data_IF_813426997251
#
_entry.id   IF_813426997251
#
_cell.length_a   1.000
_cell.length_b   1.000
_cell.length_c   1.000
_cell.angle_alpha   90.00
_cell.angle_beta   90.00
_cell.angle_gamma   90.00
#
_symmetry.space_group_name_H-M   'P 1'
#
loop_
_entity.id
_entity.type
_entity.pdbx_description
1 polymer ?
#
# COMPACT_ATOMS: atom_id res chain seq x y z
N UNK A 1 -56.88 -8.70 -1.21
CA UNK A 1 -56.15 -7.47 -1.81
C UNK A 1 -55.22 -7.52 -1.16
N UNK A 2 -53.80 -8.04 -1.30
CA UNK A 2 -52.40 -8.28 -0.60
C UNK A 2 -51.26 -7.86 -1.59
N UNK A 3 -50.95 -6.73 -1.62
CA UNK A 3 -50.10 -6.05 -2.14
C UNK A 3 -48.52 -6.61 -2.05
N UNK A 4 -48.48 -7.24 -2.75
CA UNK A 4 -46.77 -8.14 -2.79
C UNK A 4 -45.78 -6.63 -3.38
N UNK A 5 -45.22 -6.57 -2.14
CA UNK A 5 -44.26 -5.13 -2.42
C UNK A 5 -42.86 -6.48 -3.05
N UNK A 6 -42.34 -6.48 -4.35
CA UNK A 6 -41.09 -6.76 -5.02
C UNK A 6 -40.31 -5.79 -4.61
N UNK A 7 -39.58 -6.74 -4.00
CA UNK A 7 -37.79 -5.89 -3.30
C UNK A 7 -36.78 -5.84 -4.72
N UNK A 8 -37.29 -5.17 -5.15
CA UNK A 8 -36.24 -4.54 -6.41
C UNK A 8 -34.40 -5.05 -5.75
N UNK A 9 -33.77 -5.73 -5.91
CA UNK A 9 -32.48 -6.10 -5.99
C UNK A 9 -31.69 -5.42 -6.42
N UNK A 10 -30.84 -4.41 -5.74
CA UNK A 10 -30.10 -3.54 -5.84
C UNK A 10 -29.13 -4.18 -7.15
N UNK A 11 -28.73 -3.02 -8.41
CA UNK A 11 -27.90 -3.57 -9.24
C UNK A 11 -26.58 -3.93 -8.68
N UNK A 12 -26.55 -5.50 -9.26
CA UNK A 12 -24.98 -6.52 -9.83
C UNK A 12 -23.55 -5.53 -8.97
N UNK A 13 -23.40 -4.47 -9.49
CA UNK A 13 -22.49 -3.28 -9.75
C UNK A 13 -21.96 -2.71 -8.26
N UNK A 14 -23.42 -2.51 -7.29
CA UNK A 14 -23.14 -2.16 -6.04
C UNK A 14 -22.50 -3.19 -4.86
N UNK A 15 -22.48 -4.36 -5.10
CA UNK A 15 -22.28 -5.27 -4.05
C UNK A 15 -20.81 -5.84 -4.45
N UNK A 16 -20.15 -5.83 -3.16
CA UNK A 16 -18.69 -6.89 -3.09
C UNK A 16 -19.64 -8.08 -3.37
N UNK A 17 -18.47 -9.13 -3.84
CA UNK A 17 -18.27 -10.51 -3.73
C UNK A 17 -18.60 -11.15 -2.73
N UNK A 18 -19.32 -12.52 -2.53
CA UNK A 18 -19.42 -12.64 -1.21
C UNK A 18 -18.06 -12.83 0.00
N UNK A 19 -17.37 -13.12 -1.00
CA UNK A 19 -15.96 -13.24 -0.27
C UNK A 19 -15.53 -12.25 0.53
N UNK A 20 -15.79 -10.94 0.25
CA UNK A 20 -15.79 -9.83 1.21
C UNK A 20 -15.82 -9.63 2.25
N UNK A 21 -17.07 -10.69 2.47
CA UNK A 21 -17.34 -11.44 4.18
C UNK A 21 -16.06 -11.61 4.89
N UNK A 22 -15.05 -12.60 4.51
CA UNK A 22 -13.90 -12.98 4.61
C UNK A 22 -12.72 -12.65 3.74
N UNK A 23 -12.25 -11.49 3.70
CA UNK A 23 -11.20 -10.95 2.60
C UNK A 23 -9.76 -11.09 3.14
N UNK A 24 -8.69 -11.62 2.52
CA UNK A 24 -7.50 -11.88 2.65
C UNK A 24 -6.92 -10.73 3.25
N UNK A 25 -6.41 -10.23 3.64
CA UNK A 25 -5.71 -9.34 4.56
C UNK A 25 -3.94 -9.21 4.47
N UNK A 26 -3.14 -8.55 3.58
CA UNK A 26 -1.85 -8.86 3.49
C UNK A 26 -1.32 -7.63 4.06
N UNK A 27 -0.01 -6.75 3.80
CA UNK A 27 0.46 -5.50 4.03
C UNK A 27 1.32 -5.54 3.39
N UNK A 28 1.87 -4.14 2.43
CA UNK A 28 3.04 -3.22 2.06
C UNK A 28 3.48 -2.14 2.75
N UNK A 29 4.55 -2.17 2.21
CA UNK A 29 5.67 -0.93 3.10
C UNK A 29 6.29 -0.52 1.82
N UNK A 30 6.90 0.77 2.22
CA UNK A 30 7.88 1.12 0.70
C UNK A 30 9.19 0.59 2.08
N UNK A 31 10.22 0.85 1.60
CA UNK A 31 11.59 0.10 1.39
C UNK A 31 12.39 0.67 1.21
N UNK A 32 13.07 1.29 2.59
CA UNK A 32 13.83 2.43 3.07
C UNK A 32 15.53 1.99 2.58
N UNK A 33 15.81 2.57 1.84
CA UNK A 33 17.48 2.41 1.77
C UNK A 33 18.17 3.13 3.12
N UNK A 34 18.72 1.73 3.94
CA UNK A 34 19.49 2.20 5.43
C UNK A 34 19.08 1.79 6.29
N UNK A 35 17.48 1.33 5.79
CA UNK A 35 16.59 0.53 7.31
C UNK A 35 16.88 -0.54 6.99
N UNK A 36 16.13 -1.44 8.59
CA UNK A 36 15.77 -2.98 8.36
C UNK A 36 14.24 -3.19 7.94
N UNK A 37 14.62 -4.43 7.48
CA UNK A 37 13.39 -4.68 5.74
C UNK A 37 13.44 -6.40 6.22
N UNK A 38 12.31 -6.95 5.41
CA UNK A 38 12.50 -8.80 5.39
C UNK A 38 12.49 -9.09 3.85
N UNK A 39 13.12 -10.05 3.97
CA UNK A 39 13.17 -10.84 2.37
C UNK A 39 11.89 -11.68 2.70
N UNK A 40 11.61 -12.46 0.99
CA UNK A 40 10.60 -12.71 1.25
C UNK A 40 10.87 -14.78 1.92
N UNK A 41 12.15 -14.86 1.81
CA UNK A 41 12.74 -15.96 2.93
C UNK A 41 12.01 -15.79 4.57
N UNK A 42 11.67 -14.73 4.76
CA UNK A 42 11.51 -14.04 6.37
C UNK A 42 12.32 -13.58 6.69
N UNK A 43 13.85 -13.25 6.23
CA UNK A 43 15.10 -13.32 6.69
C UNK A 43 15.14 -11.47 6.83
N UNK A 44 15.42 -11.09 7.76
CA UNK A 44 15.32 -9.64 8.52
C UNK A 44 16.90 -8.97 7.75
N UNK A 45 16.88 -8.23 6.83
CA UNK A 45 18.19 -7.58 6.23
C UNK A 45 17.94 -6.20 6.50
N UNK A 46 19.76 -5.55 6.50
CA UNK A 46 19.56 -3.96 6.34
C UNK A 46 19.72 -3.71 5.35
N UNK A 47 18.96 -2.88 4.37
CA UNK A 47 18.92 -1.94 2.90
C UNK A 47 20.46 -1.17 2.83
N UNK A 48 21.37 -1.60 3.14
CA UNK A 48 22.57 -0.77 2.57
C UNK A 48 24.08 -2.14 2.41
N UNK A 49 24.79 -1.68 2.04
CA UNK A 49 26.23 -2.57 1.66
C UNK A 49 26.56 -2.09 -0.09
N UNK A 50 27.39 -2.87 -0.46
CA UNK A 50 28.37 -2.32 -1.34
C UNK A 50 27.13 -2.30 -2.54
N UNK A 51 27.35 -0.97 -3.33
CA UNK A 51 26.69 -0.01 -4.46
C UNK A 51 27.05 -0.93 -5.83
N UNK A 52 26.24 -1.84 -5.75
CA UNK A 52 26.47 -2.97 -7.24
C UNK A 52 25.15 -2.84 -7.95
N UNK A 53 24.31 -2.36 -7.48
CA UNK A 53 23.48 -2.84 -8.32
C UNK A 53 22.62 -1.28 -9.33
N UNK A 54 22.48 -0.85 -10.41
CA UNK A 54 22.11 0.46 -10.92
C UNK A 54 20.46 0.68 -10.62
N UNK A 55 19.74 1.51 -10.17
CA UNK A 55 18.30 2.03 -10.45
C UNK A 55 18.08 2.96 -12.22
N UNK A 56 17.45 2.46 -13.22
CA UNK A 56 17.79 3.07 -14.46
C UNK A 56 15.74 2.90 -14.86
N UNK A 57 15.93 4.36 -15.50
CA UNK A 57 14.46 4.57 -16.00
C UNK A 57 14.24 3.33 -17.35
N UNK A 58 12.97 3.62 -17.78
CA UNK A 58 12.94 2.47 -19.14
C UNK A 58 13.78 2.97 -20.09
N UNK A 59 14.22 4.33 -20.13
CA UNK A 59 15.26 4.79 -21.59
C UNK A 59 16.64 4.55 -20.68
N UNK A 60 16.71 3.75 -19.77
CA UNK A 60 18.39 2.99 -19.17
C UNK A 60 19.19 4.59 -18.61
N UNK A 61 18.55 5.80 -18.26
CA UNK A 61 19.19 6.80 -17.93
C UNK A 61 19.09 6.50 -15.71
N UNK A 62 20.38 6.30 -15.73
CA UNK A 62 20.37 6.07 -14.65
C UNK A 62 19.98 7.11 -13.33
N UNK A 63 19.61 6.58 -12.25
CA UNK A 63 18.82 7.27 -11.31
C UNK A 63 19.74 7.40 -9.73
N UNK A 64 20.04 6.13 -9.51
CA UNK A 64 21.38 5.54 -8.59
C UNK A 64 21.86 4.61 -8.45
N UNK A 65 22.75 4.18 -7.62
CA UNK A 65 23.31 2.82 -7.30
C UNK A 65 23.21 2.69 -5.93
N UNK A 66 22.42 1.25 -5.80
CA UNK A 66 22.53 0.64 -4.48
C UNK A 66 22.24 -0.67 -4.40
N UNK A 67 22.57 -1.09 -3.56
CA UNK A 67 22.92 -2.61 -2.75
C UNK A 67 22.15 -3.88 -3.60
N UNK A 68 22.89 -4.92 -3.58
CA UNK A 68 21.95 -6.02 -4.42
C UNK A 68 20.41 -6.35 -3.41
N UNK A 69 20.42 -6.17 -1.85
CA UNK A 69 19.34 -6.62 -0.95
C UNK A 69 18.15 -5.44 -1.54
N UNK A 70 18.91 -3.84 -1.52
CA UNK A 70 18.06 -2.85 -1.57
C UNK A 70 17.20 -2.76 -2.87
N UNK A 71 17.79 -3.22 -4.18
CA UNK A 71 17.11 -3.02 -5.58
C UNK A 71 16.55 -4.39 -5.31
N UNK A 72 16.53 -5.54 -4.91
CA UNK A 72 15.48 -6.71 -4.64
C UNK A 72 14.32 -6.20 -3.98
N UNK A 73 14.17 -5.45 -3.25
CA UNK A 73 13.05 -5.39 -2.12
C UNK A 73 12.52 -3.77 -2.91
N UNK A 74 13.56 -2.90 -3.87
CA UNK A 74 12.23 -2.15 -4.45
C UNK A 74 12.08 -2.36 -5.38
N UNK A 75 12.29 -3.82 -6.49
CA UNK A 75 11.63 -4.71 -7.48
C UNK A 75 10.46 -5.04 -6.75
N UNK A 76 10.34 -5.81 -5.52
CA UNK A 76 9.47 -6.64 -4.99
C UNK A 76 8.22 -6.05 -4.20
N UNK A 77 8.61 -4.35 -3.40
CA UNK A 77 7.17 -3.71 -2.97
C UNK A 77 6.93 -2.53 -4.40
N UNK A 78 7.45 -2.68 -5.29
CA UNK A 78 6.99 -1.94 -6.40
C UNK A 78 7.43 -0.06 -6.30
N UNK A 79 7.71 0.03 -4.66
CA UNK A 79 8.02 1.34 -4.89
C UNK A 79 9.36 1.55 -3.89
N UNK A 80 10.35 2.60 -3.59
CA UNK A 80 11.51 2.54 -2.91
C UNK A 80 11.93 3.96 -2.48
N UNK A 81 12.12 4.05 -1.07
CA UNK A 81 12.77 5.24 -0.78
C UNK A 81 14.34 5.24 -0.55
N UNK A 82 15.30 6.49 -1.08
CA UNK A 82 16.45 6.67 -1.01
C UNK A 82 17.04 7.59 0.00
N UNK A 83 17.96 7.09 0.59
CA UNK A 83 18.40 8.42 1.45
C UNK A 83 18.51 9.53 1.54
N UNK A 84 18.77 10.25 -0.01
CA UNK A 84 18.41 11.32 0.07
C UNK A 84 16.99 12.19 0.05
N UNK A 85 15.77 11.20 0.03
CA UNK A 85 14.71 11.36 -0.21
C UNK A 85 14.31 11.45 -1.64
N UNK A 86 14.87 10.69 -2.60
CA UNK A 86 14.83 10.39 -3.97
C UNK A 86 13.44 9.04 -3.51
N UNK A 87 12.11 9.31 -4.11
CA UNK A 87 11.40 8.30 -4.04
C UNK A 87 11.69 7.47 -5.82
N UNK A 88 11.54 6.48 -5.63
CA UNK A 88 11.26 5.63 -6.87
C UNK A 88 10.22 4.68 -6.98
N UNK A 89 9.01 4.54 -8.04
CA UNK A 89 8.30 3.26 -8.15
C UNK A 89 8.91 2.51 -9.53
N UNK A 90 8.20 1.12 -9.58
CA UNK A 90 8.43 0.64 -10.98
C UNK A 90 7.93 1.36 -11.77
N UNK A 91 8.90 1.30 -12.87
CA UNK A 91 7.75 1.42 -14.51
C UNK A 91 7.20 0.09 -15.09
N UNK A 92 8.06 0.59 -16.44
CA UNK A 92 7.03 -0.65 -17.40
C UNK A 92 8.37 -1.99 -16.94
N UNK A 93 7.47 -3.18 -16.32
CA UNK A 93 8.02 -4.40 -15.97
C UNK A 93 8.63 -4.42 -14.56
N UNK A 94 10.13 -5.14 -14.26
CA UNK A 94 10.07 -5.52 -13.03
C UNK A 94 11.52 -5.18 -13.00
N UNK A 95 12.29 -4.08 -13.69
CA UNK A 95 13.80 -3.95 -13.83
C UNK A 95 14.12 -2.49 -14.04
N UNK A 96 12.78 -1.99 -14.62
CA UNK A 96 13.07 0.21 -14.41
C UNK A 96 12.40 0.47 -13.32
N UNK A 97 12.40 1.83 -13.30
CA UNK A 97 11.94 2.41 -12.74
C UNK A 97 11.82 4.18 -12.70
N UNK A 98 10.87 5.08 -12.51
CA UNK A 98 10.87 6.73 -12.51
C UNK A 98 10.93 7.14 -10.98
N UNK A 99 11.38 8.41 -11.44
CA UNK A 99 11.38 9.16 -10.10
C UNK A 99 10.06 9.83 -9.58
N UNK A 100 9.70 9.66 -8.43
CA UNK A 100 7.77 9.97 -8.07
C UNK A 100 8.30 11.52 -8.16
N UNK A 101 7.31 12.18 -8.34
CA UNK A 101 7.01 13.64 -7.99
C UNK A 101 6.43 13.94 -6.92
N UNK A 102 7.10 14.09 -5.47
CA UNK A 102 6.84 14.10 -4.45
C UNK A 102 5.45 14.99 -4.05
N UNK A 103 5.80 16.07 -4.78
CA UNK A 103 5.33 17.29 -4.78
C UNK A 103 3.73 16.28 -4.65
N UNK A 104 3.29 15.70 -5.68
CA UNK A 104 1.81 15.21 -6.29
C UNK A 104 1.66 13.79 -5.18
N UNK A 105 2.82 13.37 -5.23
CA UNK A 105 2.72 11.52 -4.72
C UNK A 105 3.83 11.36 -3.41
N UNK A 106 3.75 12.12 -2.16
CA UNK A 106 4.44 12.47 -1.29
C UNK A 106 5.08 10.77 -0.75
N UNK A 107 4.26 9.96 -1.22
CA UNK A 107 4.53 8.25 -0.12
C UNK A 107 4.24 7.61 -1.37
N UNK A 108 4.59 8.01 -2.78
CA UNK A 108 4.47 6.92 -4.18
C UNK A 108 3.07 6.72 -4.46
N UNK A 109 3.64 6.34 -5.83
CA UNK A 109 1.94 5.99 -6.76
C UNK A 109 1.58 4.80 -6.67
N UNK A 110 0.36 4.85 -6.77
CA UNK A 110 -0.46 2.98 -7.11
C UNK A 110 -0.44 2.96 -8.37
N UNK A 111 -1.37 2.21 -8.90
CA UNK A 111 -1.53 1.26 -9.90
C UNK A 111 -1.75 2.41 -11.53
N UNK A 112 -2.40 3.74 -11.30
CA UNK A 112 -2.55 4.40 -11.67
C UNK A 112 -1.90 5.65 -12.05
N UNK A 113 -1.31 6.81 -13.44
CA UNK A 113 -0.03 6.95 -13.09
C UNK A 113 -0.61 8.51 -12.13
N UNK A 114 -1.90 8.62 -11.65
CA UNK A 114 -2.50 10.11 -11.37
C UNK A 114 -2.68 9.96 -10.05
N UNK A 115 -2.60 8.09 -9.28
CA UNK A 115 -3.10 8.03 -8.21
C UNK A 115 -1.62 7.97 -7.50
N UNK A 116 -2.09 8.83 -6.57
CA UNK A 116 -1.34 8.79 -5.13
C UNK A 116 -1.54 7.87 -3.73
N UNK A 117 -0.76 6.82 -3.05
CA UNK A 117 -0.58 6.51 -2.32
C UNK A 117 -0.84 7.19 -0.70
N UNK A 118 -1.75 6.85 -0.05
CA UNK A 118 -1.76 7.53 1.17
C UNK A 118 -1.60 6.31 2.31
N UNK A 119 -0.33 7.05 3.40
CA UNK A 119 -0.33 5.83 4.53
C UNK A 119 -1.73 5.50 5.19
N UNK A 120 -1.97 4.13 5.41
CA UNK A 120 -3.23 3.81 6.87
C UNK A 120 -4.32 4.00 5.85
N UNK A 121 -4.61 4.66 4.96
CA UNK A 121 -6.21 4.11 4.13
C UNK A 121 -6.00 3.54 2.71
N UNK A 122 -4.29 3.72 1.94
CA UNK A 122 -4.55 2.75 0.54
C UNK A 122 -4.40 1.66 0.84
N UNK A 123 -5.54 1.34 -0.26
CA UNK A 123 -5.21 -0.94 -0.21
C UNK A 123 -5.03 -0.94 -1.66
N UNK A 124 -4.51 -2.19 -2.21
CA UNK A 124 -4.50 -2.53 -3.16
C UNK A 124 -5.31 -3.75 -3.21
N UNK A 125 -6.17 -3.60 -4.67
CA UNK A 125 -7.31 -4.90 -4.93
C UNK A 125 -7.49 -4.93 -6.41
N UNK A 126 -7.36 -6.05 -6.95
CA UNK A 126 -7.14 -6.60 -8.05
C UNK A 126 -8.44 -7.00 -8.80
N UNK A 127 -9.65 -6.61 -8.20
CA UNK A 127 -11.51 -6.96 -8.62
C UNK A 127 -12.08 -5.68 -8.00
N UNK A 128 -11.15 -4.69 -7.78
CA UNK A 128 -12.51 -3.41 -7.23
C UNK A 128 -11.49 -2.31 -7.83
N UNK A 129 -12.53 -0.98 -8.45
CA UNK A 129 -12.12 0.09 -9.12
C UNK A 129 -11.65 1.05 -8.45
N UNK A 130 -10.40 1.56 -8.80
CA UNK A 130 -9.66 2.27 -8.09
C UNK A 130 -10.55 3.46 -7.66
N UNK A 131 -10.38 3.83 -6.34
CA UNK A 131 -11.36 4.98 -5.60
C UNK A 131 -12.59 4.25 -4.98
N UNK A 132 -12.75 3.35 -4.75
CA UNK A 132 -13.49 2.77 -4.31
C UNK A 132 -13.28 2.88 -2.56
N UNK A 133 -14.62 3.46 -1.77
CA UNK A 133 -14.05 3.34 -0.39
C UNK A 133 -15.12 2.35 0.38
N UNK A 134 -14.05 1.57 1.19
CA UNK A 134 -14.31 0.26 2.43
C UNK A 134 -13.98 0.87 3.53
N UNK A 135 -15.41 -0.12 4.16
CA UNK A 135 -15.38 -0.52 5.25
C UNK A 135 -14.40 -1.79 5.92
N UNK A 136 -13.57 -1.43 6.68
CA UNK A 136 -13.33 -2.69 6.91
C UNK A 136 -13.86 -2.93 8.44
N UNK A 137 -13.82 -3.63 9.16
CA UNK A 137 -14.47 -3.90 10.46
C UNK A 137 -13.11 -4.20 11.70
N UNK A 138 -12.36 -4.43 11.09
CA UNK A 138 -11.47 -5.20 12.09
C UNK A 138 -10.31 -4.10 12.02
N UNK A 139 -10.43 -3.28 11.22
CA UNK A 139 -9.42 -1.61 11.66
C UNK A 139 -10.54 -0.70 11.95
N UNK A 140 -11.51 -0.90 12.60
CA UNK A 140 -12.31 0.46 13.37
C UNK A 140 -11.85 0.38 15.16
N UNK A 141 -11.24 1.23 15.12
CA UNK A 141 -10.67 1.42 16.72
C UNK A 141 -9.41 1.25 16.85
N UNK A 142 -8.81 0.23 15.72
CA UNK A 142 -7.19 0.15 15.59
C UNK A 142 -6.78 1.25 15.69
N UNK A 143 -5.50 0.72 16.62
CA UNK A 143 -4.43 2.00 17.38
C UNK A 143 -3.29 1.88 16.20
N UNK A 144 -3.08 2.54 15.70
CA UNK A 144 -1.77 2.83 14.31
C UNK A 144 -0.52 2.83 15.85
N UNK A 145 0.32 2.46 14.97
CA UNK A 145 1.80 2.43 15.22
C UNK A 145 2.52 4.18 16.30
N UNK A 146 1.16 5.20 15.40
CA UNK A 146 1.84 6.48 15.74
C UNK A 146 0.90 6.78 16.79
N UNK A 147 0.06 6.13 17.37
CA UNK A 147 -0.66 6.16 18.04
C UNK A 147 -2.29 6.65 17.85
N UNK A 148 -2.22 6.86 16.71
CA UNK A 148 -4.18 7.20 16.24
C UNK A 148 -5.16 5.94 16.31
N UNK A 149 -6.09 6.10 16.30
CA UNK A 149 -6.94 5.28 16.27
C UNK A 149 -8.06 5.13 14.33
N UNK A 150 -7.66 4.17 13.91
CA UNK A 150 -8.10 4.23 12.83
C UNK A 150 -10.04 4.16 12.73
N UNK A 151 -10.25 4.80 11.46
CA UNK A 151 -11.40 4.00 11.36
C UNK A 151 -12.68 3.31 11.02
N UNK A 152 -11.76 2.28 10.32
CA UNK A 152 -11.82 1.40 9.45
C UNK A 152 -12.18 2.19 8.07
N UNK A 153 -11.99 3.04 7.43
CA UNK A 153 -12.00 3.59 6.03
C UNK A 153 -10.76 3.61 5.72
N UNK A 154 -10.96 2.97 4.41
CA UNK A 154 -10.00 2.18 3.50
C UNK A 154 -10.19 2.60 1.86
N UNK A 155 -9.20 3.49 0.86
CA UNK A 155 -9.55 3.72 -0.58
C UNK A 155 -8.42 2.33 -1.24
N UNK A 156 -9.38 2.00 -2.56
CA UNK A 156 -8.49 1.30 -3.28
C UNK A 156 -7.71 2.03 -4.14
N UNK A 157 -6.76 2.01 -4.12
CA UNK A 157 -5.87 2.73 -4.50
C UNK A 157 -5.05 2.78 -5.38
N UNK A 158 -4.93 1.23 -5.38
CA UNK A 158 -3.49 0.27 -6.14
C UNK A 158 -3.48 -1.04 -6.20
N UNK A 159 -3.08 -1.77 -7.17
CA UNK A 159 -3.16 -3.64 -7.63
C UNK A 159 -2.30 -3.93 -7.51
N UNK A 160 -2.09 -5.27 -7.00
CA UNK A 160 -1.17 -6.95 -6.76
C UNK A 160 -1.06 -7.35 -7.62
N UNK A 161 0.32 -7.94 -8.14
CA UNK A 161 1.10 -8.52 -8.55
C UNK A 161 1.17 -10.12 -8.18
N UNK A 162 0.70 -10.20 -6.67
CA UNK A 162 1.11 -11.69 -6.34
C UNK A 162 -0.08 -11.88 -5.65
N UNK A 163 -1.44 -11.81 -6.15
CA UNK A 163 -2.81 -11.99 -6.00
C UNK A 163 -3.97 -11.77 -6.43
N UNK A 164 -4.90 -12.36 -6.14
CA UNK A 164 -6.37 -12.25 -7.89
C UNK A 164 -7.58 -11.38 -6.65
N UNK A 165 -8.40 -11.72 -6.49
CA UNK A 165 -10.01 -11.59 -5.62
C UNK A 165 -9.77 -11.65 -4.81
N UNK A 166 -10.85 -11.05 -4.29
CA UNK A 166 -11.18 -10.86 -2.87
C UNK A 166 -9.69 -10.72 -1.34
N UNK A 167 -8.76 -10.49 -2.18
CA UNK A 167 -7.68 -9.74 -0.90
C UNK A 167 -7.56 -8.03 -1.02
N UNK A 168 -6.91 -7.61 -0.01
CA UNK A 168 -6.60 -6.44 -0.08
C UNK A 168 -5.12 -6.65 0.90
N UNK A 169 -4.33 -5.27 0.03
CA UNK A 169 -3.15 -5.33 0.60
C UNK A 169 -2.84 -4.23 1.04
N UNK A 170 -2.98 -4.12 2.25
CA UNK A 170 -3.16 -3.09 3.33
C UNK A 170 -1.39 -2.05 3.34
N UNK A 171 -1.81 -0.87 2.47
CA UNK A 171 -0.55 0.48 2.68
C UNK A 171 -0.28 0.78 4.26
N UNK A 172 0.50 -0.12 4.94
CA UNK A 172 1.46 0.28 6.02
C UNK A 172 2.44 1.20 6.00
N UNK A 173 2.89 1.89 5.09
CA UNK A 173 4.22 2.55 4.63
C UNK A 173 6.01 2.22 5.11
N UNK A 174 5.40 1.27 6.67
CA UNK A 174 6.90 1.19 7.09
C UNK A 174 6.86 -0.89 7.45
N UNK A 175 8.14 -0.76 7.27
CA UNK A 175 8.85 -2.29 8.08
C UNK A 175 7.75 -2.14 9.00
N UNK A 176 8.81 -1.35 10.01
CA UNK A 176 8.53 -1.52 11.89
C UNK A 176 6.76 -1.50 11.70
N UNK A 177 6.47 -0.59 11.01
CA UNK A 177 4.46 -0.44 11.24
C UNK A 177 3.87 -2.09 10.88
N UNK A 178 4.25 -2.69 9.54
CA UNK A 178 4.36 -3.69 9.39
C UNK A 178 4.13 -5.01 10.12
N UNK A 179 5.54 -5.15 11.44
CA UNK A 179 5.58 -5.57 12.23
C UNK A 179 4.74 -6.09 13.68
N UNK A 180 4.32 -4.47 14.06
CA UNK A 180 3.12 -4.27 15.04
C UNK A 180 1.98 -4.46 14.69
N UNK A 181 1.43 -4.17 12.99
CA UNK A 181 0.68 -4.51 12.75
C UNK A 181 -0.09 -6.24 12.23
N UNK A 182 1.42 -6.86 11.87
CA UNK A 182 1.10 -8.05 11.71
C UNK A 182 0.83 -9.27 13.12
N UNK A 183 1.32 -8.53 14.57
CA UNK A 183 0.56 -9.37 15.42
C UNK A 183 -0.82 -9.08 15.55
N UNK A 184 -1.69 -7.78 15.08
CA UNK A 184 -2.41 -7.56 15.39
C UNK A 184 -3.84 -7.24 14.61
N UNK A 185 -3.41 -7.35 13.84
CA UNK A 185 -4.63 -7.40 12.38
C UNK A 185 -4.91 -8.86 12.28
N UNK A 186 -5.62 -9.69 11.80
CA UNK A 186 -6.28 -10.79 11.64
C UNK A 186 -6.10 -10.96 9.72
N UNK A 187 -5.46 -11.96 9.47
CA UNK A 187 -4.99 -12.62 7.91
C UNK A 187 -6.64 -12.57 6.84
N UNK A 188 -7.56 -12.20 7.92
CA UNK A 188 -9.20 -12.37 7.21
C UNK A 188 -10.04 -11.13 7.99
N UNK A 189 -10.39 -10.30 6.87
CA UNK A 189 -11.52 -9.35 7.34
C UNK A 189 -12.69 -8.79 6.89
N UNK A 190 -13.72 -8.62 7.81
CA UNK A 190 -14.97 -7.99 7.25
C UNK A 190 -14.81 -7.00 5.94
N UNK A 191 -15.02 -6.93 5.07
CA UNK A 191 -14.97 -6.18 4.20
C UNK A 191 -16.43 -5.63 3.93
N UNK A 192 -16.96 -4.16 4.05
CA UNK A 192 -17.48 -3.81 3.27
C UNK A 192 -17.57 -2.50 2.25
N UNK A 193 -18.42 -2.43 0.98
CA UNK A 193 -18.16 -1.13 -0.05
C UNK A 193 -19.46 -0.36 1.04
N UNK A 194 -18.57 0.98 1.29
CA UNK A 194 -19.35 2.25 2.39
C UNK A 194 -18.49 3.50 1.34
N UNK A 195 -19.37 4.38 1.59
CA UNK A 195 -19.39 5.45 1.73
C UNK A 195 -18.86 5.81 2.64
N UNK A 196 -17.61 6.02 3.32
CA UNK A 196 -17.04 6.61 4.42
C UNK A 196 -15.93 7.49 4.48
N UNK A 197 -15.55 8.41 5.51
CA UNK A 197 -14.67 9.37 5.50
C UNK A 197 -13.52 8.81 5.20
N UNK A 198 -12.17 9.04 4.08
CA UNK A 198 -11.31 8.62 4.50
C UNK A 198 -10.65 9.87 5.63
N UNK A 199 -9.53 9.84 6.89
CA UNK A 199 -9.33 10.00 7.14
C UNK A 199 -7.70 10.56 7.13
N UNK A 200 -6.59 11.44 7.23
CA UNK A 200 -5.23 11.43 6.79
C UNK A 200 -4.67 11.18 8.77
N UNK A 201 -4.00 9.88 8.68
CA UNK A 201 -3.46 9.69 9.67
C UNK A 201 -1.95 9.78 9.43
N UNK A 202 -1.50 10.60 8.62
CA UNK A 202 0.09 11.88 8.13
C UNK A 202 -0.03 12.29 9.71
N UNK A 203 1.33 12.22 10.22
CA UNK A 203 1.68 12.67 10.90
C UNK A 203 3.22 13.53 10.72
N UNK A 204 3.67 14.36 11.81
CA UNK A 204 5.08 14.96 11.43
C UNK A 204 6.08 13.57 11.11
N UNK A 205 6.05 12.33 12.36
CA UNK A 205 6.79 11.62 12.10
C UNK A 205 6.84 10.63 10.35
N UNK A 206 5.44 10.97 10.29
CA UNK A 206 5.64 10.25 9.14
C UNK A 206 6.34 10.55 7.95
N UNK A 207 5.61 12.35 8.17
CA UNK A 207 6.77 12.93 7.07
C UNK A 207 8.15 13.27 7.24
N UNK A 208 8.52 12.80 8.92
CA UNK A 208 9.80 12.69 8.89
C UNK A 208 10.72 11.99 8.33
N UNK A 209 9.63 10.18 8.66
CA UNK A 209 10.61 9.11 8.07
C UNK A 209 10.82 9.47 6.66
N UNK A 210 9.54 9.75 6.03
CA UNK A 210 9.88 10.02 4.62
C UNK A 210 10.29 11.46 3.94
N UNK A 211 11.15 11.80 4.66
CA UNK A 211 12.02 13.12 4.68
C UNK A 211 11.28 14.04 3.67
N UNK A 212 10.91 14.48 4.40
CA UNK A 212 9.74 15.07 3.69
C UNK A 212 9.46 16.52 4.43
N UNK A 213 9.92 16.58 5.67
CA UNK A 213 10.36 17.68 6.51
C UNK A 213 11.50 18.37 6.03
N UNK A 214 11.81 18.81 5.17
CA UNK A 214 12.92 19.59 4.46
C UNK A 214 12.83 20.76 4.07
#
# INVERSE_FOLDING_TARGET
MTLLVLASAAPLEKRLKSCYKHATLTQYWIPKQGDKDMLNDGKVVTLNGPKTKTLKTKKGKKIAKVSKNTYKKFQMEGTGLLKNGVMVNLDSGKNTFLKVNRKKAPYGLGSDDDNALEPWVSVASNDLKTGTTLYIKEMDGLRLPDGKKHNGCVRVDDKGWSFDDCQLDFYVLQYSAYKELDHTLPGHVTVKKKKCKIQSYVTGKVKSWAELNK
#
